data_IF_879720568967
#
_entry.id   IF_879720568967
#
_cell.length_a   1.000
_cell.length_b   1.000
_cell.length_c   1.000
_cell.angle_alpha   90.00
_cell.angle_beta   90.00
_cell.angle_gamma   90.00
#
_symmetry.space_group_name_H-M   'P 1'
#
loop_
_entity.id
_entity.type
_entity.pdbx_description
1 polymer ?
#
# COMPACT_ATOMS: atom_id res chain seq x y z
N UNK A 1 11.28 -7.16 5.53
CA UNK A 1 10.26 -7.56 4.45
C UNK A 1 9.34 -7.53 5.03
N UNK A 2 7.74 -6.84 5.09
CA UNK A 2 6.78 -7.04 5.04
C UNK A 2 6.06 -8.28 4.59
N UNK A 3 5.64 -9.48 5.83
CA UNK A 3 4.99 -10.52 5.73
C UNK A 3 4.67 -10.83 6.48
N UNK A 4 3.23 -11.87 6.95
CA UNK A 4 2.80 -12.21 8.36
C UNK A 4 3.67 -13.56 8.94
N UNK A 5 3.79 -13.47 10.20
CA UNK A 5 4.40 -14.44 11.35
C UNK A 5 3.66 -15.69 11.13
N UNK A 6 2.69 -15.73 10.49
CA UNK A 6 1.66 -17.25 11.31
C UNK A 6 1.10 -16.65 10.56
N UNK A 7 0.65 -18.01 9.00
CA UNK A 7 -0.75 -18.09 8.43
C UNK A 7 -1.74 -19.23 8.60
N UNK A 8 -2.80 -19.28 8.61
CA UNK A 8 -3.77 -20.30 8.57
C UNK A 8 -3.76 -21.28 7.81
N UNK A 9 -3.44 -20.70 6.41
CA UNK A 9 -3.79 -21.74 5.36
C UNK A 9 -2.01 -21.32 3.82
N UNK A 10 -1.64 -21.92 3.93
CA UNK A 10 -0.29 -21.20 3.06
C UNK A 10 -0.91 -21.12 1.45
N UNK A 11 -2.33 -21.64 1.56
CA UNK A 11 -2.67 -21.70 -0.13
C UNK A 11 -3.86 -20.76 -0.19
N UNK A 12 -4.50 -19.96 -0.90
CA UNK A 12 -5.58 -19.27 -0.79
C UNK A 12 -5.84 -19.42 -2.19
N UNK A 13 -7.23 -19.35 -2.73
CA UNK A 13 -7.42 -19.32 -4.38
C UNK A 13 -7.27 -17.72 -4.45
N UNK A 14 -7.28 -17.08 -5.83
CA UNK A 14 -7.12 -16.09 -6.31
C UNK A 14 -8.49 -14.96 -5.96
N UNK A 15 -9.16 -15.63 -6.14
CA UNK A 15 -10.67 -14.72 -5.91
C UNK A 15 -10.51 -13.38 -7.41
N UNK A 16 -11.94 -12.75 -7.40
CA UNK A 16 -11.58 -10.75 -7.70
C UNK A 16 -11.84 -10.08 -6.77
N UNK A 17 -11.34 -9.50 -6.74
CA UNK A 17 -11.34 -8.04 -6.22
C UNK A 17 -12.53 -7.40 -7.00
N UNK A 18 -13.79 -6.98 -6.38
CA UNK A 18 -15.10 -6.18 -6.57
C UNK A 18 -15.14 -4.78 -5.75
N UNK A 19 -16.04 -3.71 -6.48
CA UNK A 19 -16.30 -3.01 -5.48
C UNK A 19 -15.40 -2.29 -5.01
N UNK A 20 -15.88 -0.57 -4.31
CA UNK A 20 -15.03 -0.15 -3.35
C UNK A 20 -14.38 -0.46 -2.49
N UNK A 21 -13.38 0.32 -1.78
CA UNK A 21 -13.02 0.29 -0.34
C UNK A 21 -14.07 0.89 0.69
N UNK A 22 -14.62 -0.42 1.74
CA UNK A 22 -15.44 -0.33 2.33
C UNK A 22 -14.88 0.28 3.64
N UNK A 23 -13.98 -0.29 4.19
CA UNK A 23 -12.63 0.32 5.28
C UNK A 23 -11.33 0.65 5.04
N UNK A 24 -11.10 1.35 5.77
CA UNK A 24 -9.37 1.86 5.30
C UNK A 24 -9.09 2.97 4.07
N UNK A 25 -10.50 3.62 4.27
CA UNK A 25 -10.98 4.68 3.10
C UNK A 25 -11.09 6.12 3.50
N UNK A 26 -10.59 6.50 5.01
CA UNK A 26 -10.45 7.55 5.04
C UNK A 26 -9.10 7.50 6.01
N UNK A 27 -8.68 9.07 5.68
CA UNK A 27 -7.59 9.11 6.95
C UNK A 27 -7.73 8.98 8.54
N UNK A 28 -7.01 8.37 9.03
CA UNK A 28 -7.07 8.33 10.37
C UNK A 28 -5.71 8.92 11.35
N UNK A 29 -4.52 8.59 10.67
CA UNK A 29 -3.73 9.06 11.78
C UNK A 29 -2.65 10.13 11.20
N UNK A 30 -2.29 10.65 9.95
CA UNK A 30 -2.03 11.40 9.66
C UNK A 30 -2.79 12.57 9.06
N UNK A 31 -2.29 13.75 8.41
CA UNK A 31 -2.71 14.99 7.83
C UNK A 31 -2.74 14.62 6.20
N UNK A 32 -2.11 13.45 5.70
CA UNK A 32 -1.90 13.53 4.36
C UNK A 32 -1.79 12.15 4.07
N UNK A 33 -1.87 11.82 2.96
CA UNK A 33 -2.26 10.57 2.65
C UNK A 33 -2.44 10.32 1.01
N UNK A 34 -2.04 8.98 0.51
CA UNK A 34 -2.78 8.75 -0.42
C UNK A 34 -3.85 7.45 -0.99
N UNK A 35 -4.41 7.32 -1.14
CA UNK A 35 -5.18 6.13 -2.14
C UNK A 35 -5.53 5.99 -3.23
N UNK A 36 -5.81 4.57 -3.34
CA UNK A 36 -5.68 3.80 -4.60
C UNK A 36 -6.91 4.24 -5.42
N UNK A 37 -6.70 4.70 -6.82
CA UNK A 37 -8.23 4.19 -7.35
C UNK A 37 -7.91 3.48 -8.54
N UNK A 38 -7.57 1.89 -8.40
CA UNK A 38 -7.39 0.85 -9.21
C UNK A 38 -7.76 -0.37 -7.96
N UNK A 39 -8.08 -1.69 -8.51
CA UNK A 39 -7.91 -2.84 -8.14
C UNK A 39 -6.76 -3.69 -8.05
N UNK A 40 -5.67 -3.55 -7.27
CA UNK A 40 -4.44 -4.86 -7.97
C UNK A 40 -3.96 -5.09 -6.31
N UNK A 41 -3.10 -6.21 -6.65
CA UNK A 41 -2.36 -6.47 -5.55
C UNK A 41 -1.11 -5.68 -5.64
N UNK A 42 -0.79 -5.52 -4.36
CA UNK A 42 0.71 -4.67 -4.30
C UNK A 42 1.49 -5.45 -3.53
N UNK A 43 2.79 -6.09 -3.81
CA UNK A 43 3.25 -6.08 -2.74
C UNK A 43 4.12 -5.86 -2.20
N UNK A 44 5.20 -6.30 -0.85
CA UNK A 44 5.82 -6.30 0.53
C UNK A 44 6.85 -5.52 -0.32
N UNK A 45 7.40 -5.76 -1.17
CA UNK A 45 8.42 -5.06 -2.12
C UNK A 45 8.67 -3.45 -2.42
N UNK A 46 7.35 -3.68 -2.91
CA UNK A 46 6.12 -2.15 -3.70
C UNK A 46 6.19 -1.44 -2.43
N UNK A 47 5.66 -1.86 -1.23
CA UNK A 47 5.52 -1.17 -0.23
C UNK A 47 6.60 -0.19 0.68
N UNK A 48 7.46 -1.63 0.63
CA UNK A 48 9.11 -0.80 1.46
C UNK A 48 9.78 -0.36 0.25
N UNK A 49 9.68 -0.23 -0.93
CA UNK A 49 10.01 0.65 -1.67
C UNK A 49 9.57 2.48 -1.80
N UNK A 50 8.07 2.24 -1.47
CA UNK A 50 7.47 3.57 -1.28
C UNK A 50 7.46 3.85 0.20
N UNK A 51 8.08 2.93 0.85
CA UNK A 51 8.06 3.54 1.99
C UNK A 51 9.51 4.34 2.10
N UNK A 52 10.73 3.36 1.58
CA UNK A 52 12.19 4.41 1.80
C UNK A 52 11.77 5.40 0.71
N UNK A 53 10.94 5.85 -0.21
CA UNK A 53 11.04 6.89 -1.01
C UNK A 53 10.49 7.88 -0.43
N UNK A 54 9.04 7.85 0.56
CA UNK A 54 9.16 9.08 1.60
C UNK A 54 9.98 9.34 2.39
N UNK A 55 10.51 8.21 3.35
CA UNK A 55 11.58 8.41 4.74
C UNK A 55 12.67 9.16 3.88
N UNK A 56 13.38 9.19 2.44
CA UNK A 56 14.45 9.84 2.27
C UNK A 56 14.06 11.00 1.64
N UNK A 57 12.67 11.76 0.92
CA UNK A 57 12.41 12.77 1.01
C UNK A 57 11.98 13.90 1.91
N UNK A 58 11.46 13.16 3.11
CA UNK A 58 10.44 13.66 4.42
C UNK A 58 12.45 14.04 4.96
N UNK A 59 13.10 13.54 4.78
CA UNK A 59 14.80 13.64 5.63
C UNK A 59 14.47 13.30 6.91
N UNK A 60 13.51 12.14 6.93
CA UNK A 60 13.16 11.56 8.35
C UNK A 60 12.64 12.25 9.60
N UNK A 61 11.42 12.76 8.39
CA UNK A 61 11.09 13.89 9.91
C UNK A 61 9.69 13.25 9.56
N UNK A 62 9.06 14.13 10.61
CA UNK A 62 7.28 13.78 10.43
C UNK A 62 7.21 12.25 10.87
N UNK A 63 6.26 11.82 10.59
CA UNK A 63 5.46 10.13 11.01
C UNK A 63 4.92 9.63 9.52
N UNK A 64 5.07 8.55 9.41
CA UNK A 64 4.64 7.39 8.26
C UNK A 64 4.06 6.65 9.03
N UNK A 65 2.51 6.59 8.54
CA UNK A 65 1.65 5.06 8.41
C UNK A 65 1.68 4.19 7.66
N UNK A 66 1.86 3.36 6.86
CA UNK A 66 1.47 2.57 5.94
C UNK A 66 0.58 1.18 6.55
N UNK A 67 -0.92 1.95 5.71
CA UNK A 67 -2.28 1.70 5.93
C UNK A 67 -2.60 -0.12 5.41
N UNK A 68 -2.29 -0.78 4.65
CA UNK A 68 -1.64 -1.99 4.11
C UNK A 68 -0.79 -3.15 4.52
N UNK A 69 -1.56 -4.19 4.54
CA UNK A 69 -0.38 -5.25 4.96
C UNK A 69 -0.56 -6.22 4.28
N UNK A 70 0.53 -7.29 3.34
CA UNK A 70 0.47 -7.67 2.34
C UNK A 70 0.56 -9.38 3.21
N UNK A 71 -0.91 -10.02 3.73
CA UNK A 71 -1.28 -11.04 4.09
C UNK A 71 -1.86 -12.02 3.25
N UNK A 72 -2.04 -11.90 2.28
CA UNK A 72 -2.35 -12.88 1.09
C UNK A 72 -1.50 -13.64 0.12
N UNK A 73 -1.52 -14.77 0.79
CA UNK A 73 -0.54 -16.05 0.19
C UNK A 73 -0.76 -15.92 -1.54
N UNK A 74 0.31 -15.97 -2.22
CA UNK A 74 0.45 -16.32 -3.60
C UNK A 74 0.86 -17.47 -3.94
N UNK A 75 0.70 -17.93 -4.55
CA UNK A 75 1.27 -19.46 -5.79
C UNK A 75 1.57 -19.04 -6.99
N UNK A 76 3.19 -19.79 -7.28
CA UNK A 76 3.48 -19.96 -8.71
C UNK A 76 4.30 -20.68 -8.84
N UNK A 77 3.61 -21.74 -10.25
CA UNK A 77 4.12 -22.49 -10.75
C UNK A 77 5.64 -22.09 -11.58
N UNK A 78 6.83 -23.04 -11.68
CA UNK A 78 8.07 -22.67 -12.29
C UNK A 78 7.61 -22.56 -13.77
N UNK A 79 8.15 -22.21 -14.51
CA UNK A 79 7.81 -21.87 -15.88
C UNK A 79 8.24 -22.45 -17.25
N UNK A 80 8.71 -23.68 -16.25
CA UNK A 80 8.95 -25.09 -17.20
C UNK A 80 7.86 -26.03 -17.63
N UNK A 81 6.53 -25.60 -16.06
CA UNK A 81 5.81 -26.83 -15.96
C UNK A 81 4.43 -26.27 -16.67
N UNK A 82 4.00 -27.58 -17.05
CA UNK A 82 2.32 -27.27 -17.78
C UNK A 82 1.75 -27.07 -16.60
N UNK A 83 0.65 -26.36 -17.15
CA UNK A 83 -0.71 -26.28 -16.35
C UNK A 83 -1.48 -27.20 -16.15
N UNK A 84 -1.78 -27.41 -14.59
CA UNK A 84 -2.31 -28.29 -14.52
C UNK A 84 -1.83 -29.01 -13.15
N UNK A 85 -2.31 -30.70 -12.88
CA UNK A 85 -1.66 -31.05 -11.57
C UNK A 85 -1.38 -29.97 -10.21
N UNK A 86 -2.51 -29.67 -9.75
CA UNK A 86 -2.41 -29.50 -8.68
C UNK A 86 -1.84 -27.73 -8.48
N UNK A 87 -2.46 -26.96 -7.34
CA UNK A 87 -1.70 -25.63 -7.36
C UNK A 87 -0.11 -25.29 -6.69
N UNK A 88 0.76 -24.11 -7.81
CA UNK A 88 1.39 -24.09 -7.41
C UNK A 88 2.24 -23.62 -5.85
N UNK A 89 3.53 -23.54 -5.85
CA UNK A 89 3.98 -23.60 -4.64
C UNK A 89 3.88 -22.00 -4.18
N UNK A 90 3.84 -21.96 -2.38
CA UNK A 90 3.45 -20.45 -2.07
C UNK A 90 5.07 -19.42 -2.29
N UNK A 91 4.77 -18.45 -2.99
CA UNK A 91 5.94 -17.91 -3.62
C UNK A 91 5.99 -16.08 -2.95
N UNK A 92 5.09 -16.34 -2.11
CA UNK A 92 4.66 -14.53 -0.92
C UNK A 92 3.71 -14.48 -0.70
N UNK A 93 3.57 -12.78 -0.44
CA UNK A 93 2.37 -12.49 -0.04
C UNK A 93 1.93 -11.12 -0.49
N UNK A 94 0.82 -10.54 -0.58
CA UNK A 94 0.42 -9.64 -1.30
C UNK A 94 -0.56 -8.74 -0.64
N UNK A 95 -0.77 -7.71 -0.64
CA UNK A 95 -1.82 -7.02 0.16
C UNK A 95 -2.91 -6.47 -1.45
N UNK A 96 -3.97 -7.15 -1.55
CA UNK A 96 -5.26 -6.94 -2.13
C UNK A 96 -5.85 -5.14 -1.99
N UNK A 97 -5.97 -4.79 -2.84
CA UNK A 97 -6.72 -3.49 -2.61
C UNK A 97 -7.58 -3.47 -3.57
N UNK A 98 -8.50 -2.43 -3.16
CA UNK A 98 -10.15 -2.12 -3.56
C UNK A 98 -9.63 -0.35 -4.00
N UNK A 99 -10.41 0.33 -5.35
CA UNK A 99 -10.44 2.06 -5.73
C UNK A 99 -11.11 2.05 -3.72
N UNK A 100 -10.24 3.35 -3.54
CA UNK A 100 -10.24 3.93 -2.21
C UNK A 100 -9.18 3.54 -0.98
N UNK A 101 -9.09 2.87 -1.18
CA UNK A 101 -8.28 2.29 -0.05
C UNK A 101 -7.16 2.80 0.23
N UNK A 102 -6.97 3.44 1.63
CA UNK A 102 -5.69 4.16 1.81
C UNK A 102 -4.34 3.30 1.58
N UNK A 103 -3.48 4.05 0.92
CA UNK A 103 -2.13 3.14 1.16
C UNK A 103 -1.29 3.57 2.15
N UNK A 104 -0.75 5.11 2.46
CA UNK A 104 0.10 5.44 3.24
C UNK A 104 -0.18 6.82 3.75
N UNK A 105 0.16 7.37 5.04
CA UNK A 105 -0.44 8.73 5.63
C UNK A 105 0.97 8.54 6.08
N UNK A 106 0.97 10.31 6.01
CA UNK A 106 2.02 11.43 6.96
C UNK A 106 1.72 12.58 7.47
N UNK A 107 2.33 12.74 8.33
CA UNK A 107 2.35 14.04 9.46
C UNK A 107 3.24 14.23 10.10
N UNK A 108 3.15 15.74 10.47
CA UNK A 108 4.52 16.36 10.71
C UNK A 108 5.29 17.45 10.16
N UNK A 109 5.09 17.17 8.67
CA UNK A 109 5.75 18.44 7.56
C UNK A 109 4.92 18.65 7.00
N UNK A 110 5.50 20.04 6.17
CA UNK A 110 4.40 20.98 5.64
C UNK A 110 3.48 20.41 4.10
N UNK A 111 2.89 20.90 3.76
CA UNK A 111 1.44 20.71 2.65
C UNK A 111 2.80 20.46 1.18
N UNK A 112 3.55 20.84 0.73
CA UNK A 112 4.01 20.45 -0.26
C UNK A 112 5.22 19.65 -0.24
N UNK A 113 6.02 19.18 0.93
CA UNK A 113 7.00 18.25 1.14
C UNK A 113 5.88 16.63 1.34
N UNK A 114 4.68 17.07 2.02
CA UNK A 114 3.84 15.74 1.82
C UNK A 114 3.77 15.26 0.48
N UNK A 115 2.87 16.09 0.13
CA UNK A 115 1.98 16.19 -1.47
C UNK A 115 4.05 15.53 -2.21
N UNK A 116 4.89 15.77 -2.22
CA UNK A 116 6.00 15.31 -3.16
C UNK A 116 6.64 14.16 -2.79
N UNK A 117 6.56 13.83 -1.42
CA UNK A 117 6.84 12.68 -0.97
C UNK A 117 6.14 11.33 -1.55
N UNK A 118 4.53 11.73 -1.55
CA UNK A 118 3.44 10.75 -1.20
C UNK A 118 3.41 10.72 -2.70
N UNK A 119 3.96 11.85 -4.03
CA UNK A 119 4.07 11.41 -5.23
C UNK A 119 5.03 10.18 -5.81
N UNK A 120 6.69 10.85 -5.07
CA UNK A 120 7.51 9.38 -5.25
C UNK A 120 7.27 8.53 -4.87
N UNK A 121 6.64 8.41 -3.66
CA UNK A 121 5.78 6.79 -3.81
C UNK A 121 4.85 6.31 -4.32
N UNK A 122 4.51 6.92 -4.43
CA UNK A 122 2.94 6.86 -6.00
C UNK A 122 3.74 5.93 -7.32
N UNK A 123 5.17 6.47 -7.26
CA UNK A 123 5.96 6.16 -8.55
C UNK A 123 6.43 4.48 -8.64
N UNK A 124 6.23 4.06 -7.08
CA UNK A 124 6.77 3.00 -6.39
C UNK A 124 5.58 1.63 -6.33
N UNK A 125 4.69 2.25 -6.66
CA UNK A 125 3.95 1.56 -6.61
C UNK A 125 2.69 1.27 -7.95
N UNK A 126 1.88 0.06 -8.03
CA UNK A 126 1.33 -0.20 -9.62
C UNK A 126 0.10 0.30 -9.59
N UNK A 127 -0.49 0.77 -9.08
CA UNK A 127 -1.55 1.25 -9.06
C UNK A 127 -1.33 3.13 -9.33
N UNK A 128 -2.42 3.53 -9.75
CA UNK A 128 -2.69 5.06 -9.81
C UNK A 128 -3.36 5.73 -8.48
N UNK A 129 -3.00 6.68 -7.93
CA UNK A 129 -3.32 6.95 -6.25
C UNK A 129 -3.95 8.41 -6.83
N UNK A 130 -4.02 8.88 -5.61
CA UNK A 130 -4.82 10.28 -5.38
C UNK A 130 -4.25 10.70 -4.60
N UNK A 131 -3.51 12.27 -4.27
CA UNK A 131 -2.85 12.85 -3.04
C UNK A 131 -4.36 12.97 -1.88
N UNK A 132 -4.58 12.75 -0.72
CA UNK A 132 -5.93 13.07 0.12
C UNK A 132 -5.01 14.21 1.25
N UNK A 133 -6.04 15.24 1.97
CA UNK A 133 -5.77 15.69 3.02
C UNK A 133 -6.93 15.73 3.58
N UNK A 134 -6.69 15.41 5.21
CA UNK A 134 -7.53 15.87 5.83
C UNK A 134 -8.67 17.19 5.90
N UNK A 135 -9.84 16.69 6.37
CA UNK A 135 -10.40 17.86 5.85
C UNK A 135 -10.93 18.95 7.09
N UNK A 136 -10.22 18.96 8.45
CA UNK A 136 -9.87 19.47 9.16
C UNK A 136 -8.04 20.33 8.82
N UNK A 137 -7.44 19.84 8.19
CA UNK A 137 -6.58 20.58 7.78
C UNK A 137 -6.22 21.96 7.95
N UNK A 138 -5.29 22.61 8.39
CA UNK A 138 -5.09 24.13 8.42
C UNK A 138 -4.08 24.38 8.33
N UNK A 139 -3.67 25.08 6.87
CA UNK A 139 -1.98 25.32 6.86
C UNK A 139 -1.90 26.38 7.78
N UNK A 140 -2.32 26.95 8.43
CA UNK A 140 -1.69 28.63 9.32
C UNK A 140 -1.28 27.66 10.83
N UNK A 141 -1.60 26.14 10.94
CA UNK A 141 -1.47 25.69 12.41
C UNK A 141 0.67 25.02 12.63
N UNK A 142 0.59 24.85 11.02
CA UNK A 142 1.96 24.13 11.16
C UNK A 142 3.08 24.90 10.61
N UNK A 143 2.97 26.29 11.52
CA UNK A 143 3.79 27.12 11.59
C UNK A 143 5.23 26.80 12.45
#
# INVERSE_FOLDING_TARGET
MLQPKKTKFRRQQKGRMKGNAQRGNQLAFGSFGIKTLESKWITGRQIEAARIAVTRYMQRQGQIWIRIFPDRPITKKPAEVRMGKGKGAPEGFVAPVTPGRMLIEVEGVSFEIAKEALRLAAQKLPVTTKFVVRRDYDPTQNV
#
